data_IF_264523664007
#
_entry.id   IF_264523664007
#
_cell.length_a   1.000
_cell.length_b   1.000
_cell.length_c   1.000
_cell.angle_alpha   90.00
_cell.angle_beta   90.00
_cell.angle_gamma   90.00
#
_symmetry.space_group_name_H-M   'P 1'
#
loop_
_entity.id
_entity.type
_entity.pdbx_description
1 polymer ?
#
# COMPACT_ATOMS: atom_id res chain seq x y z
N UNK A 1 13.75 11.24 23.92
CA UNK A 1 13.30 12.33 23.47
C UNK A 1 14.05 12.60 22.09
N UNK A 2 13.28 12.90 20.68
CA UNK A 2 14.08 13.28 19.77
C UNK A 2 14.29 14.56 19.82
N UNK A 3 15.57 14.94 19.54
CA UNK A 3 15.98 16.35 19.86
C UNK A 3 15.16 17.32 19.25
N UNK A 4 14.22 18.52 20.34
CA UNK A 4 13.79 18.77 19.91
C UNK A 4 14.35 20.03 19.04
N UNK A 5 13.73 20.54 17.89
CA UNK A 5 14.19 21.54 16.59
C UNK A 5 13.29 22.78 17.48
N UNK A 6 14.93 23.62 17.95
CA UNK A 6 14.43 24.87 18.20
C UNK A 6 14.09 25.25 16.95
N UNK A 7 13.13 26.45 16.92
CA UNK A 7 12.73 27.40 16.27
C UNK A 7 14.11 28.03 15.65
N UNK A 8 14.55 28.58 14.64
CA UNK A 8 15.01 29.22 13.44
C UNK A 8 16.71 28.61 13.73
N UNK A 9 16.71 27.18 13.90
CA UNK A 9 18.27 26.74 13.26
C UNK A 9 17.60 26.29 11.91
N UNK A 10 18.73 26.26 10.84
CA UNK A 10 18.63 26.15 9.84
C UNK A 10 18.68 24.55 9.09
N UNK A 11 17.87 24.15 8.39
CA UNK A 11 18.05 22.42 8.41
C UNK A 11 19.79 22.66 8.03
N UNK A 12 20.42 21.33 8.07
CA UNK A 12 21.92 21.50 7.42
C UNK A 12 21.24 21.75 6.09
N UNK A 13 21.77 22.37 5.50
CA UNK A 13 21.47 22.94 3.89
C UNK A 13 23.42 23.06 4.30
N UNK A 14 24.08 22.24 3.00
CA UNK A 14 25.04 22.23 2.42
C UNK A 14 26.14 21.56 3.55
N UNK A 15 25.70 20.16 3.33
CA UNK A 15 26.70 19.04 2.44
C UNK A 15 26.48 19.19 1.14
N UNK A 16 27.69 19.58 0.44
CA UNK A 16 27.12 19.75 -1.10
C UNK A 16 27.03 18.07 -1.33
N UNK A 17 25.72 18.26 -2.25
CA UNK A 17 24.89 17.40 -2.53
C UNK A 17 25.75 16.28 -3.63
N UNK A 18 26.06 15.17 -3.83
CA UNK A 18 27.11 13.83 -4.26
C UNK A 18 26.27 14.43 -5.83
N UNK A 19 27.03 14.54 -6.94
CA UNK A 19 26.69 14.89 -8.06
C UNK A 19 26.17 14.23 -8.29
N UNK A 20 25.00 14.37 -9.53
CA UNK A 20 23.47 13.35 -9.71
C UNK A 20 23.60 13.28 -11.17
N UNK A 21 24.55 12.37 -12.03
CA UNK A 21 24.87 12.16 -12.88
C UNK A 21 23.77 12.09 -14.03
N UNK A 22 22.47 11.61 -13.58
CA UNK A 22 21.31 11.20 -14.32
C UNK A 22 20.24 12.81 -13.85
N UNK A 23 20.42 13.36 -13.02
CA UNK A 23 19.47 14.39 -12.84
C UNK A 23 18.92 15.00 -13.89
N UNK A 24 19.67 15.52 -14.99
CA UNK A 24 18.96 15.98 -16.35
C UNK A 24 18.19 15.72 -17.11
N UNK A 25 18.26 14.05 -16.83
CA UNK A 25 17.00 13.22 -17.71
C UNK A 25 16.13 12.70 -16.77
N UNK A 26 16.22 13.04 -15.22
CA UNK A 26 14.96 12.54 -14.81
C UNK A 26 13.85 14.14 -14.06
N UNK A 27 14.62 15.30 -14.58
CA UNK A 27 13.73 16.48 -14.10
C UNK A 27 12.85 17.05 -15.39
N UNK A 28 12.80 16.94 -16.12
CA UNK A 28 11.34 16.86 -17.57
C UNK A 28 10.16 16.01 -17.28
N UNK A 29 10.79 14.20 -16.87
CA UNK A 29 9.42 13.36 -16.69
C UNK A 29 9.10 13.92 -15.41
N UNK A 30 9.34 13.85 -14.55
CA UNK A 30 9.17 14.19 -12.71
C UNK A 30 8.52 15.59 -12.83
N UNK A 31 9.19 16.29 -13.57
CA UNK A 31 8.12 17.60 -13.45
C UNK A 31 6.94 17.70 -13.93
N UNK A 32 6.50 16.83 -15.01
CA UNK A 32 5.75 16.95 -16.04
C UNK A 32 4.64 15.99 -14.92
N UNK A 33 4.89 15.12 -14.13
CA UNK A 33 4.18 14.16 -13.33
C UNK A 33 3.80 15.24 -11.91
N UNK A 34 4.68 15.98 -11.36
CA UNK A 34 3.99 16.81 -10.30
C UNK A 34 3.45 18.19 -10.83
N UNK A 35 3.55 18.41 -12.22
CA UNK A 35 2.45 19.48 -12.64
C UNK A 35 0.96 18.72 -13.11
N UNK A 36 0.82 17.42 -13.50
CA UNK A 36 -0.19 16.51 -13.67
C UNK A 36 -0.56 16.51 -12.08
N UNK A 37 -0.10 15.96 -11.12
CA UNK A 37 -0.24 15.84 -9.67
C UNK A 37 -0.94 17.63 -9.14
N UNK A 38 -0.59 18.56 -9.08
CA UNK A 38 -0.90 19.39 -8.18
C UNK A 38 -2.16 20.11 -9.60
N UNK A 39 -2.10 20.14 -10.30
CA UNK A 39 -3.19 20.49 -11.14
C UNK A 39 -4.51 19.63 -10.24
N UNK A 40 -4.63 18.40 -10.58
CA UNK A 40 -5.85 17.61 -9.92
C UNK A 40 -5.79 17.90 -8.99
N UNK A 41 -5.05 18.16 -7.98
CA UNK A 41 -5.04 18.93 -6.33
C UNK A 41 -5.72 20.62 -5.86
N UNK A 42 -5.51 20.88 -7.38
CA UNK A 42 -6.37 22.53 -7.48
C UNK A 42 -4.74 23.37 -6.50
N UNK A 43 -3.68 22.87 -6.74
CA UNK A 43 -2.30 23.26 -5.68
C UNK A 43 -1.69 23.67 -7.24
N UNK A 44 -0.67 25.03 -6.58
CA UNK A 44 0.58 25.75 -7.70
C UNK A 44 1.56 25.04 -8.06
N UNK A 45 1.79 24.74 -9.66
CA UNK A 45 3.02 24.38 -9.69
C UNK A 45 4.22 24.55 -8.60
N UNK A 46 5.53 23.50 -8.86
CA UNK A 46 6.64 23.90 -8.31
C UNK A 46 6.91 25.45 -9.18
N UNK A 47 7.44 26.08 -9.64
CA UNK A 47 7.48 27.02 -10.40
C UNK A 47 6.68 28.36 -9.89
N UNK A 48 5.33 28.22 -9.21
CA UNK A 48 4.57 29.16 -8.83
C UNK A 48 5.02 29.36 -7.66
N UNK A 49 4.93 27.98 -6.88
CA UNK A 49 5.41 27.51 -5.40
C UNK A 49 6.83 28.14 -4.84
N UNK A 50 7.53 28.10 -5.99
CA UNK A 50 9.21 28.80 -5.10
C UNK A 50 9.39 30.31 -5.85
N UNK A 51 8.82 30.91 -6.99
CA UNK A 51 8.77 32.06 -7.50
C UNK A 51 8.90 33.09 -6.69
N UNK A 52 8.30 33.17 -5.53
CA UNK A 52 8.38 34.22 -4.34
C UNK A 52 9.21 34.07 -3.52
N UNK A 53 9.93 32.78 -3.25
CA UNK A 53 10.88 32.50 -2.86
C UNK A 53 12.31 33.14 -3.13
N UNK A 54 12.29 33.01 -4.81
CA UNK A 54 13.48 32.96 -5.43
C UNK A 54 13.52 34.19 -5.93
N UNK A 55 12.76 35.23 -6.09
CA UNK A 55 12.21 36.18 -6.64
C UNK A 55 13.08 37.40 -5.47
N UNK A 56 13.35 37.51 -4.59
CA UNK A 56 14.06 38.45 -3.91
C UNK A 56 15.52 38.57 -3.94
N UNK A 57 16.20 37.20 -4.79
CA UNK A 57 17.38 36.78 -5.04
C UNK A 57 17.99 37.34 -6.57
N UNK A 58 16.65 37.35 -7.67
CA UNK A 58 17.20 37.92 -8.82
C UNK A 58 17.56 36.43 -9.36
N UNK A 59 16.97 35.05 -8.81
CA UNK A 59 17.19 33.73 -9.36
C UNK A 59 15.59 33.14 -9.94
N UNK A 60 16.01 32.71 -11.28
CA UNK A 60 15.11 31.57 -11.72
C UNK A 60 15.24 30.11 -11.41
N UNK A 61 14.14 29.48 -11.31
CA UNK A 61 14.57 27.64 -10.65
C UNK A 61 14.82 27.68 -12.52
N UNK A 62 15.13 28.06 -13.20
CA UNK A 62 15.44 27.24 -14.72
C UNK A 62 16.93 27.61 -14.29
N UNK A 63 17.67 28.22 -14.26
CA UNK A 63 18.77 28.77 -14.02
C UNK A 63 19.62 27.91 -12.75
N UNK A 64 18.99 27.33 -11.82
CA UNK A 64 20.03 26.35 -10.92
C UNK A 64 20.17 25.17 -11.34
N UNK A 65 21.55 24.66 -10.82
CA UNK A 65 21.83 23.30 -11.90
C UNK A 65 21.02 22.45 -11.21
N UNK A 66 20.96 21.21 -12.24
CA UNK A 66 20.35 19.94 -12.17
C UNK A 66 19.89 19.53 -11.01
N UNK A 67 21.07 19.36 -10.28
CA UNK A 67 20.86 18.75 -8.91
C UNK A 67 20.17 19.14 -8.21
N UNK A 68 20.43 20.55 -7.59
CA UNK A 68 19.42 21.09 -6.85
C UNK A 68 18.02 21.60 -6.99
N UNK A 69 17.57 21.79 -8.66
CA UNK A 69 16.53 21.78 -8.97
C UNK A 69 15.71 20.04 -8.75
N UNK A 70 16.36 19.40 -8.78
CA UNK A 70 15.84 18.08 -8.42
C UNK A 70 15.29 17.66 -7.30
N UNK A 71 16.06 18.20 -6.30
CA UNK A 71 16.31 18.03 -4.85
C UNK A 71 14.56 18.87 -4.63
N UNK A 72 14.74 20.27 -5.21
CA UNK A 72 13.34 20.68 -4.68
C UNK A 72 11.99 20.33 -5.24
N UNK A 73 12.48 19.44 -6.28
CA UNK A 73 10.97 18.98 -6.79
C UNK A 73 10.75 17.68 -6.32
N UNK A 74 11.92 16.84 -5.62
CA UNK A 74 11.50 15.87 -4.95
C UNK A 74 11.05 15.96 -3.35
N UNK A 75 11.24 17.51 -3.11
CA UNK A 75 10.94 18.09 -1.38
C UNK A 75 9.06 18.49 -2.00
N UNK A 76 9.04 19.33 -3.18
CA UNK A 76 8.01 19.69 -3.43
C UNK A 76 6.88 18.33 -3.76
N UNK A 77 7.78 17.42 -4.07
CA UNK A 77 6.63 15.73 -4.32
C UNK A 77 6.16 15.21 -3.15
N UNK A 78 7.35 15.01 -2.01
CA UNK A 78 7.11 14.18 -0.85
C UNK A 78 6.12 15.03 0.24
N UNK A 79 6.45 16.78 0.19
CA UNK A 79 6.01 17.83 1.58
C UNK A 79 4.81 18.41 1.14
N UNK A 80 4.80 18.40 -0.03
CA UNK A 80 3.23 19.13 -0.81
C UNK A 80 2.42 18.30 -1.25
N UNK A 81 3.16 17.21 -2.13
CA UNK A 81 1.84 16.65 -2.72
C UNK A 81 1.65 15.49 -2.08
N UNK A 82 2.52 15.09 -1.13
CA UNK A 82 2.41 13.59 -0.43
C UNK A 82 2.35 12.55 -1.19
N UNK A 83 3.39 12.30 -2.24
CA UNK A 83 3.99 11.33 -3.14
C UNK A 83 5.14 11.24 -3.13
N UNK A 84 5.25 9.83 -3.29
CA UNK A 84 7.23 9.24 -3.32
C UNK A 84 7.31 9.03 -4.34
N UNK A 85 8.55 9.42 -5.42
CA UNK A 85 8.81 9.11 -6.14
C UNK A 85 9.54 7.99 -6.55
N UNK A 86 9.92 7.70 -5.88
CA UNK A 86 11.11 6.29 -6.06
C UNK A 86 9.69 4.80 -5.61
N UNK A 87 8.57 4.72 -5.06
CA UNK A 87 7.92 3.92 -5.34
C UNK A 87 6.59 4.17 -6.13
N UNK A 88 6.62 5.77 -6.60
CA UNK A 88 5.11 6.00 -7.21
C UNK A 88 3.92 5.81 -6.89
N UNK A 89 4.04 6.24 -5.09
CA UNK A 89 2.97 6.01 -4.72
C UNK A 89 2.63 7.30 -4.15
N UNK A 90 1.04 7.57 -4.19
CA UNK A 90 0.40 8.82 -3.29
C UNK A 90 0.37 8.39 -2.01
N UNK A 91 0.33 9.26 -1.15
CA UNK A 91 0.03 8.52 0.19
C UNK A 91 -1.20 9.50 1.42
N UNK A 92 -1.36 9.31 1.91
CA UNK A 92 -2.65 10.13 2.43
C UNK A 92 -2.22 11.48 3.04
N UNK A 93 -1.11 11.47 3.46
CA UNK A 93 -0.62 12.61 3.22
C UNK A 93 1.39 12.97 4.25
N UNK A 94 1.86 13.87 3.91
CA UNK A 94 3.55 13.89 3.71
C UNK A 94 3.67 13.90 5.15
N UNK A 95 3.62 13.77 6.30
CA UNK A 95 4.16 13.30 7.66
C UNK A 95 3.93 11.23 7.36
N UNK A 96 3.07 10.61 6.46
CA UNK A 96 2.92 9.24 6.07
C UNK A 96 4.25 9.36 5.27
N UNK A 97 4.47 9.71 4.14
CA UNK A 97 6.01 9.62 3.34
C UNK A 97 7.30 9.99 4.00
N UNK A 98 7.01 10.41 5.09
CA UNK A 98 8.26 10.67 5.84
C UNK A 98 8.37 9.65 6.67
N UNK A 99 7.36 9.02 7.14
CA UNK A 99 7.15 7.92 8.11
C UNK A 99 7.54 6.44 7.48
N UNK A 100 7.27 6.40 6.08
CA UNK A 100 7.24 5.05 5.09
C UNK A 100 8.94 4.79 4.26
N UNK A 101 8.93 6.46 3.67
CA UNK A 101 9.71 6.47 2.91
C UNK A 101 11.26 7.40 3.62
N UNK A 102 11.31 7.79 4.76
CA UNK A 102 11.83 8.51 5.79
C UNK A 102 12.30 9.69 5.06
N UNK A 103 12.95 11.14 5.56
CA UNK A 103 12.94 12.20 5.79
C UNK A 103 14.56 12.38 5.26
N UNK A 104 15.44 11.39 5.34
CA UNK A 104 16.58 11.39 4.39
C UNK A 104 16.95 11.95 3.26
N UNK A 105 17.91 12.71 2.82
CA UNK A 105 18.46 13.15 1.68
C UNK A 105 18.31 12.15 0.89
N UNK A 106 17.34 12.41 -0.02
CA UNK A 106 17.59 13.09 -1.69
C UNK A 106 18.77 12.44 -2.47
N UNK A 107 19.49 11.16 -1.98
CA UNK A 107 20.68 10.97 -2.92
C UNK A 107 20.65 10.05 -3.86
N UNK A 108 20.77 10.20 -4.99
CA UNK A 108 20.60 8.88 -6.36
C UNK A 108 19.73 7.82 -6.05
N UNK A 109 17.93 8.07 -6.44
CA UNK A 109 17.70 7.20 -6.68
C UNK A 109 18.15 5.88 -7.20
N UNK A 110 18.72 4.78 -6.19
CA UNK A 110 19.13 3.88 -6.82
C UNK A 110 17.78 2.81 -6.38
N UNK A 111 17.11 2.18 -7.14
CA UNK A 111 16.14 1.31 -7.82
C UNK A 111 17.06 0.52 -7.79
N UNK A 112 17.76 -0.16 -6.99
CA UNK A 112 18.75 -1.41 -6.82
C UNK A 112 17.59 -2.07 -6.38
N UNK A 113 16.52 -2.60 -7.69
CA UNK A 113 16.15 -4.05 -7.10
C UNK A 113 16.92 -4.78 -8.54
N UNK A 114 17.89 -5.70 -7.83
CA UNK A 114 18.48 -6.80 -8.81
C UNK A 114 19.92 -6.09 -9.41
N UNK A 115 21.24 -6.56 -9.47
CA UNK A 115 22.56 -5.64 -9.69
C UNK A 115 22.22 -6.11 -11.27
N UNK A 116 22.55 -4.89 -11.82
CA UNK A 116 22.18 -4.55 -13.33
C UNK A 116 21.58 -4.18 -13.66
N UNK A 117 20.17 -3.29 -13.05
CA UNK A 117 19.28 -2.78 -13.64
C UNK A 117 19.39 -1.53 -13.38
N UNK A 118 18.76 -0.52 -14.80
CA UNK A 118 18.84 0.42 -14.78
C UNK A 118 17.64 1.26 -13.83
N UNK A 119 18.34 2.26 -12.46
CA UNK A 119 17.60 2.16 -11.72
C UNK A 119 16.29 3.81 -12.07
N UNK A 120 17.51 4.62 -13.16
CA UNK A 120 16.52 5.31 -13.84
C UNK A 120 15.87 5.25 -14.73
N UNK A 121 15.80 4.27 -15.65
CA UNK A 121 14.95 3.56 -16.01
C UNK A 121 13.79 3.04 -15.90
N UNK A 122 13.64 2.34 -14.57
CA UNK A 122 12.65 1.88 -13.88
C UNK A 122 11.76 2.66 -12.91
N UNK A 123 13.07 3.97 -12.67
CA UNK A 123 11.82 4.64 -11.91
C UNK A 123 10.80 5.98 -13.27
N UNK A 124 11.69 5.76 -14.49
CA UNK A 124 10.88 6.74 -15.36
C UNK A 124 9.25 5.76 -15.69
N UNK A 125 9.81 4.64 -15.70
CA UNK A 125 8.53 3.26 -15.87
C UNK A 125 7.81 3.84 -15.19
N UNK A 126 7.71 3.90 -13.64
CA UNK A 126 6.67 3.94 -12.65
C UNK A 126 6.23 5.11 -12.65
N UNK A 127 6.81 6.21 -12.68
CA UNK A 127 6.20 7.74 -13.31
C UNK A 127 5.55 7.90 -14.51
N UNK A 128 5.57 7.45 -15.49
CA UNK A 128 4.65 6.73 -16.60
C UNK A 128 3.60 6.03 -16.42
N UNK A 129 3.98 5.08 -15.62
CA UNK A 129 2.75 4.80 -15.28
C UNK A 129 1.41 5.01 -14.50
N UNK A 130 2.51 6.26 -13.51
CA UNK A 130 1.82 7.08 -12.79
C UNK A 130 0.56 8.20 -13.69
N UNK A 131 1.43 8.76 -14.12
CA UNK A 131 0.91 9.89 -15.47
C UNK A 131 -0.05 9.23 -16.24
N UNK A 132 -0.14 7.81 -16.75
CA UNK A 132 -1.16 7.35 -17.13
C UNK A 132 -2.17 7.04 -16.18
N UNK A 133 -2.25 6.77 -14.97
CA UNK A 133 -3.16 6.66 -14.08
C UNK A 133 -3.83 8.26 -13.71
N UNK A 134 -3.12 8.93 -13.81
CA UNK A 134 -3.43 10.65 -13.42
C UNK A 134 -4.51 10.81 -14.98
N UNK A 135 -3.74 10.38 -15.90
CA UNK A 135 -4.85 10.41 -17.29
C UNK A 135 -6.18 10.08 -17.13
N UNK A 136 -5.98 8.81 -17.37
CA UNK A 136 -7.37 7.75 -16.56
C UNK A 136 -8.44 8.64 -15.84
N UNK A 137 -7.84 9.08 -14.76
CA UNK A 137 -8.69 9.74 -13.45
C UNK A 137 -9.36 11.00 -14.43
N UNK A 138 -8.28 11.91 -14.75
CA UNK A 138 -9.01 13.50 -15.27
C UNK A 138 -9.91 13.15 -16.52
N UNK A 139 -10.20 11.96 -17.42
CA UNK A 139 -10.88 11.50 -18.41
C UNK A 139 -11.85 11.08 -17.65
N UNK A 140 -11.94 10.22 -16.35
CA UNK A 140 -13.30 9.96 -15.82
C UNK A 140 -13.98 10.85 -15.28
N UNK A 141 -13.09 11.99 -14.72
CA UNK A 141 -13.47 13.19 -14.03
C UNK A 141 -14.13 14.00 -14.92
N UNK A 142 -13.73 14.13 -16.40
CA UNK A 142 -14.67 14.98 -17.70
C UNK A 142 -15.48 14.29 -17.66
N UNK A 143 -15.84 12.80 -17.99
CA UNK A 143 -16.91 12.03 -18.25
C UNK A 143 -18.33 12.55 -17.31
N UNK A 144 -17.65 12.46 -16.25
CA UNK A 144 -18.56 12.29 -14.68
C UNK A 144 -19.01 13.52 -14.69
N UNK A 145 -18.88 15.07 -14.99
CA UNK A 145 -18.86 16.18 -15.10
C UNK A 145 -19.70 16.11 -16.48
N UNK A 146 -19.80 16.20 -17.29
CA UNK A 146 -20.49 16.05 -18.66
C UNK A 146 -21.86 15.15 -18.13
N UNK A 147 -21.56 13.67 -17.60
CA UNK A 147 -22.88 13.51 -16.94
C UNK A 147 -23.82 13.85 -15.72
N UNK A 148 -23.14 14.83 -15.12
CA UNK A 148 -23.46 15.76 -14.03
C UNK A 148 -24.47 16.43 -14.82
N UNK A 149 -23.93 17.52 -15.75
CA UNK A 149 -24.71 18.44 -16.60
C UNK A 149 -25.65 18.27 -17.69
N UNK A 150 -25.65 16.73 -17.99
CA UNK A 150 -26.68 16.10 -18.49
C UNK A 150 -27.70 15.55 -17.93
N UNK A 151 -27.77 15.12 -16.69
CA UNK A 151 -28.59 15.00 -15.75
C UNK A 151 -29.52 16.15 -15.06
N UNK A 152 -28.55 17.28 -14.86
CA UNK A 152 -29.39 18.14 -14.39
C UNK A 152 -30.26 18.42 -15.51
N UNK A 153 -30.26 19.17 -16.98
CA UNK A 153 -30.76 19.62 -18.33
C UNK A 153 -31.85 18.70 -18.49
N UNK A 154 -31.72 17.06 -18.29
CA UNK A 154 -32.83 16.06 -18.31
C UNK A 154 -34.15 16.60 -17.34
N UNK A 155 -33.21 16.49 -16.33
CA UNK A 155 -34.14 17.39 -14.88
C UNK A 155 -34.84 18.61 -15.17
N UNK A 156 -34.47 19.51 -15.64
CA UNK A 156 -34.61 20.42 -15.73
C UNK A 156 -35.93 20.49 -17.29
N UNK A 157 -36.11 19.57 -17.90
CA UNK A 157 -36.67 19.57 -18.93
C UNK A 157 -38.43 18.59 -18.65
N UNK A 158 -37.85 17.38 -17.72
CA UNK A 158 -38.53 16.51 -17.48
C UNK A 158 -39.89 17.37 -16.32
N UNK A 159 -39.07 18.56 -15.53
CA UNK A 159 -39.83 19.46 -14.57
C UNK A 159 -40.34 20.47 -15.18
N UNK A 160 -40.38 20.76 -16.74
CA UNK A 160 -40.94 22.09 -17.94
C UNK A 160 -41.94 21.53 -18.40
N UNK A 161 -43.19 21.40 -18.07
CA UNK A 161 -43.97 20.98 -19.00
C UNK A 161 -44.86 22.41 -19.91
N UNK A 162 -45.03 22.36 -21.15
CA UNK A 162 -45.49 23.45 -21.69
C UNK A 162 -47.01 22.76 -21.31
N UNK A 163 -48.14 23.79 -20.76
CA UNK A 163 -49.25 23.80 -20.86
C UNK A 163 -50.17 24.79 -22.21
N UNK A 164 -49.79 25.87 -22.38
CA UNK A 164 -50.35 26.65 -23.16
C UNK A 164 -49.24 27.22 -23.97
N UNK A 165 -49.42 27.55 -25.07
CA UNK A 165 -47.88 28.79 -25.73
C UNK A 165 -48.08 29.82 -24.49
N UNK A 166 -46.38 30.16 -24.29
CA UNK A 166 -45.82 31.08 -22.36
C UNK A 166 -47.12 30.29 -21.53
N UNK A 167 -47.16 29.79 -21.34
CA UNK A 167 -47.24 29.22 -19.93
C UNK A 167 -46.62 28.08 -19.41
N UNK A 168 -45.78 27.56 -18.84
CA UNK A 168 -44.90 26.70 -18.36
C UNK A 168 -45.32 25.62 -17.37
N UNK A 169 -45.26 24.45 -16.33
CA UNK A 169 -45.79 24.21 -15.23
C UNK A 169 -44.53 22.93 -14.93
N UNK A 170 -44.23 22.97 -13.41
CA UNK A 170 -43.50 22.12 -12.78
C UNK A 170 -44.45 21.52 -12.36
N UNK A 171 -44.15 19.86 -12.41
CA UNK A 171 -44.49 18.72 -11.97
C UNK A 171 -44.31 19.04 -10.53
N UNK A 172 -43.22 19.44 -9.71
CA UNK A 172 -42.82 19.54 -8.31
C UNK A 172 -43.46 20.22 -7.39
N UNK A 173 -44.44 21.18 -7.63
CA UNK A 173 -45.17 21.94 -7.25
C UNK A 173 -45.84 22.75 -7.84
N UNK A 174 -46.33 22.11 -9.25
CA UNK A 174 -47.65 22.48 -9.69
C UNK A 174 -47.89 24.11 -10.37
N UNK A 175 -46.83 24.63 -9.64
CA UNK A 175 -46.42 26.50 -10.08
C UNK A 175 -46.83 26.74 -11.99
N UNK A 176 -47.42 27.94 -11.84
CA UNK A 176 -47.39 28.51 -13.27
C UNK A 176 -46.21 29.11 -13.71
N UNK A 177 -45.71 29.24 -14.74
CA UNK A 177 -44.42 30.07 -15.33
C UNK A 177 -45.07 30.40 -16.82
N UNK A 178 -43.86 32.00 -16.92
CA UNK A 178 -44.23 32.42 -18.50
C UNK A 178 -43.46 32.09 -19.54
N UNK A 179 -41.99 31.50 -18.90
CA UNK A 179 -41.12 31.06 -19.40
C UNK A 179 -40.50 30.17 -18.65
N UNK A 180 -39.79 29.19 -19.26
CA UNK A 180 -39.19 28.11 -19.45
C UNK A 180 -37.97 28.28 -18.10
N UNK A 181 -37.25 29.38 -17.84
CA UNK A 181 -35.76 29.64 -17.67
C UNK A 181 -36.63 30.40 -16.03
N UNK A 182 -37.62 30.98 -15.96
CA UNK A 182 -38.49 30.81 -14.60
C UNK A 182 -38.54 29.43 -13.84
N UNK A 183 -38.98 28.45 -14.48
CA UNK A 183 -38.82 27.13 -14.07
C UNK A 183 -37.66 26.86 -13.79
N UNK A 184 -36.92 26.74 -14.43
CA UNK A 184 -35.32 26.25 -13.98
C UNK A 184 -34.58 26.54 -12.68
N UNK A 185 -34.88 28.15 -12.56
CA UNK A 185 -34.85 29.24 -11.01
C UNK A 185 -35.94 28.70 -10.24
N UNK A 186 -37.09 28.07 -10.46
CA UNK A 186 -37.94 27.72 -9.88
C UNK A 186 -37.23 26.43 -8.78
N UNK A 187 -36.25 25.65 -9.57
CA UNK A 187 -35.89 24.19 -8.97
C UNK A 187 -34.58 24.52 -8.45
N UNK A 188 -33.61 25.44 -9.08
CA UNK A 188 -32.55 25.87 -8.29
C UNK A 188 -33.02 26.47 -6.42
N UNK A 189 -34.42 27.00 -6.54
CA UNK A 189 -34.40 27.80 -5.40
C UNK A 189 -35.25 27.01 -4.60
N UNK A 190 -36.32 26.39 -4.84
CA UNK A 190 -36.81 25.53 -4.23
C UNK A 190 -37.18 23.73 -4.33
N UNK A 191 -36.67 23.42 -4.74
CA UNK A 191 -36.07 21.85 -5.05
C UNK A 191 -34.83 21.25 -5.63
N UNK A 192 -33.87 21.94 -4.95
CA UNK A 192 -32.06 21.96 -5.31
C UNK A 192 -31.75 20.39 -4.37
N UNK A 193 -32.15 20.05 -3.89
CA UNK A 193 -32.31 19.08 -2.72
C UNK A 193 -32.40 17.87 -3.71
N UNK A 194 -33.90 17.71 -4.55
CA UNK A 194 -33.61 16.71 -5.57
C UNK A 194 -32.98 16.66 -6.47
N UNK A 195 -32.75 18.04 -7.10
CA UNK A 195 -31.39 17.90 -8.58
C UNK A 195 -30.09 17.57 -7.79
N UNK A 196 -30.01 18.07 -6.91
CA UNK A 196 -28.36 17.42 -6.21
C UNK A 196 -28.83 16.16 -5.97
N UNK A 197 -29.60 15.41 -5.70
CA UNK A 197 -29.59 13.86 -5.40
C UNK A 197 -29.59 12.68 -6.79
N UNK A 198 -30.30 13.94 -7.86
CA UNK A 198 -30.14 13.48 -9.26
C UNK A 198 -28.85 13.73 -10.20
N UNK A 199 -27.98 14.54 -9.37
CA UNK A 199 -26.52 14.87 -9.50
C UNK A 199 -26.15 13.98 -9.35
N UNK A 200 -26.10 13.75 -7.47
CA UNK A 200 -25.32 12.77 -7.23
C UNK A 200 -25.27 11.80 -7.38
N UNK A 201 -26.09 10.76 -7.97
CA UNK A 201 -26.38 9.54 -8.49
C UNK A 201 -25.75 9.12 -9.42
N UNK A 202 -25.57 10.09 -10.95
CA UNK A 202 -24.97 10.18 -11.78
C UNK A 202 -23.84 10.26 -11.14
N UNK A 203 -22.83 11.04 -10.33
CA UNK A 203 -21.27 11.30 -9.88
C UNK A 203 -21.44 9.52 -9.46
N UNK A 204 -21.86 9.24 -8.96
CA UNK A 204 -21.43 7.47 -7.85
C UNK A 204 -20.79 6.72 -8.87
N UNK A 205 -21.59 6.74 -10.31
CA UNK A 205 -21.05 5.74 -11.19
C UNK A 205 -19.59 6.23 -11.88
N UNK A 206 -18.87 6.85 -11.38
CA UNK A 206 -17.54 7.09 -11.47
C UNK A 206 -16.69 6.12 -10.26
N UNK A 207 -17.18 6.47 -9.16
CA UNK A 207 -16.46 5.50 -8.20
C UNK A 207 -16.03 4.15 -8.23
N UNK A 208 -16.83 3.47 -9.00
CA UNK A 208 -15.99 2.05 -9.32
C UNK A 208 -15.62 2.02 -10.45
N UNK A 209 -14.98 2.88 -11.45
CA UNK A 209 -14.57 3.31 -12.39
C UNK A 209 -12.77 3.42 -12.14
N UNK A 210 -12.88 4.61 -10.90
CA UNK A 210 -11.63 4.97 -10.35
C UNK A 210 -10.88 3.75 -9.51
N UNK A 211 -12.02 3.01 -9.18
CA UNK A 211 -11.40 1.43 -8.20
C UNK A 211 -10.79 0.45 -9.27
N UNK A 212 -11.53 0.49 -10.11
CA UNK A 212 -10.18 -0.48 -11.75
C UNK A 212 -9.47 0.31 -11.64
N UNK A 213 -9.29 1.62 -12.40
CA UNK A 213 -8.07 2.56 -12.60
C UNK A 213 -6.97 2.22 -11.86
N UNK A 214 -7.44 2.46 -10.35
CA UNK A 214 -6.32 2.16 -9.61
C UNK A 214 -5.55 1.10 -9.11
N UNK A 215 -6.89 0.01 -8.99
CA UNK A 215 -6.13 -1.43 -9.40
C UNK A 215 -5.45 -2.10 -10.73
N UNK A 216 -5.67 -1.88 -11.45
CA UNK A 216 -4.53 -1.33 -12.50
C UNK A 216 -3.56 -0.75 -13.00
N UNK A 217 -3.46 0.54 -12.28
CA UNK A 217 -1.93 0.69 -11.75
C UNK A 217 -1.27 -0.04 -10.70
N UNK A 218 -1.80 -0.23 -9.56
CA UNK A 218 -1.02 -0.66 -8.15
C UNK A 218 -0.73 -2.49 -9.26
N UNK A 219 -1.57 -3.01 -9.99
CA UNK A 219 -1.03 -4.24 -10.57
C UNK A 219 0.53 -3.97 -11.56
N UNK A 220 0.82 -3.16 -11.91
CA UNK A 220 1.76 -2.76 -13.28
C UNK A 220 2.53 -2.21 -12.26
N UNK A 221 2.41 -1.73 -11.03
CA UNK A 221 3.56 -0.84 -9.98
C UNK A 221 3.61 -2.66 -8.92
N UNK A 222 5.07 -3.35 -9.49
CA UNK A 222 4.73 -4.53 -8.55
C UNK A 222 5.50 -4.55 -7.26
N UNK A 223 4.43 -5.53 -6.73
CA UNK A 223 4.94 -5.73 -5.62
C UNK A 223 6.18 -6.72 -5.58
N UNK A 224 7.49 -6.24 -5.16
CA UNK A 224 8.55 -6.79 -4.73
C UNK A 224 7.73 -7.87 -3.54
N UNK A 225 7.11 -9.28 -3.44
CA UNK A 225 7.07 -9.94 -2.34
C UNK A 225 8.42 -9.51 -2.17
N UNK A 226 9.01 -9.09 -1.08
CA UNK A 226 9.84 -9.46 0.07
C UNK A 226 10.91 -10.92 -0.47
N UNK A 227 12.40 -10.50 -0.44
CA UNK A 227 12.63 -11.90 -1.40
C UNK A 227 13.05 -12.84 -0.05
N UNK A 228 11.97 -14.11 -0.81
CA UNK A 228 11.78 -15.36 0.25
C UNK A 228 12.94 -15.45 1.36
N UNK A 229 12.52 -15.31 2.56
CA UNK A 229 13.83 -15.71 3.24
C UNK A 229 14.66 -17.01 2.51
N UNK A 230 16.47 -17.23 2.64
CA UNK A 230 16.43 -18.14 1.81
C UNK A 230 16.39 -19.53 2.46
N UNK A 231 16.28 -20.34 1.81
CA UNK A 231 16.00 -22.20 2.73
C UNK A 231 16.95 -22.11 3.65
N UNK A 232 16.71 -22.56 4.84
CA UNK A 232 17.65 -22.87 5.88
C UNK A 232 18.60 -23.87 5.42
N UNK A 233 20.09 -23.20 5.96
CA UNK A 233 21.14 -23.65 5.27
C UNK A 233 20.93 -25.88 5.33
N UNK A 234 20.81 -26.49 4.53
CA UNK A 234 20.65 -27.47 4.42
C UNK A 234 21.36 -28.09 5.50
N UNK A 235 21.30 -28.60 6.26
CA UNK A 235 22.47 -29.44 7.83
C UNK A 235 23.38 -29.83 6.55
N UNK A 236 24.60 -30.14 6.78
CA UNK A 236 26.43 -30.60 6.07
C UNK A 236 25.51 -31.78 6.10
N UNK A 237 25.20 -32.61 5.10
CA UNK A 237 24.91 -33.99 4.79
C UNK A 237 26.18 -34.30 5.54
N UNK A 238 26.14 -35.50 6.74
CA UNK A 238 27.12 -35.16 7.26
C UNK A 238 28.17 -36.21 6.61
N UNK A 239 29.39 -35.86 7.12
CA UNK A 239 30.67 -36.21 6.04
C UNK A 239 30.33 -37.76 5.72
N UNK A 240 30.28 -38.41 4.18
CA UNK A 240 30.06 -40.00 4.28
C UNK A 240 30.88 -40.68 4.86
N UNK A 241 30.80 -41.03 5.70
CA UNK A 241 31.26 -42.12 6.80
C UNK A 241 30.85 -43.23 6.04
N UNK A 242 32.29 -43.26 4.96
CA UNK A 242 32.55 -44.40 4.34
C UNK A 242 32.44 -45.42 5.32
N UNK A 243 31.48 -46.59 5.24
CA UNK A 243 31.40 -47.76 5.95
C UNK A 243 32.10 -48.59 6.26
N UNK A 244 33.12 -48.26 7.42
CA UNK A 244 34.41 -48.60 8.00
C UNK A 244 34.71 -48.79 9.36
N UNK A 245 34.24 -49.63 9.68
CA UNK A 245 34.32 -50.50 10.58
C UNK A 245 35.09 -49.59 12.30
N UNK A 246 34.36 -48.96 12.69
CA UNK A 246 34.53 -48.27 14.54
C UNK A 246 33.95 -49.24 15.23
N UNK A 247 34.48 -50.29 15.49
CA UNK A 247 34.29 -50.78 17.11
C UNK A 247 33.49 -50.19 18.02
N UNK A 248 32.29 -50.50 18.48
CA UNK A 248 31.24 -49.79 19.71
C UNK A 248 31.58 -51.01 20.05
N UNK A 249 32.58 -51.01 21.43
CA UNK A 249 33.09 -51.14 22.53
C UNK A 249 31.16 -51.16 23.40
N UNK A 250 30.62 -52.57 24.03
CA UNK A 250 30.10 -52.55 25.04
C UNK A 250 28.64 -51.78 25.14
N UNK A 251 27.59 -52.69 24.68
CA UNK A 251 26.13 -53.16 25.06
C UNK A 251 25.86 -54.40 24.42
N UNK A 252 25.02 -55.19 25.65
CA UNK A 252 24.71 -56.68 24.97
C UNK A 252 23.51 -56.14 24.07
N UNK A 253 24.33 -57.23 22.81
CA UNK A 253 22.98 -56.99 21.47
C UNK A 253 22.11 -58.50 22.05
N UNK A 254 21.01 -57.99 22.68
CA UNK A 254 20.00 -58.63 22.96
C UNK A 254 19.00 -58.84 21.88
N UNK A 255 18.24 -59.71 21.45
CA UNK A 255 17.37 -59.99 20.43
C UNK A 255 16.43 -59.10 20.68
N UNK A 256 15.94 -58.16 19.70
CA UNK A 256 14.51 -57.07 20.23
C UNK A 256 13.16 -57.94 20.26
N UNK A 257 13.20 -59.48 19.63
CA UNK A 257 11.65 -59.71 19.60
C UNK A 257 11.84 -61.25 20.20
N UNK A 258 13.04 -61.32 21.04
CA UNK A 258 12.96 -62.97 21.98
C UNK A 258 14.06 -62.91 22.93
N UNK A 259 14.54 -61.66 23.45
CA UNK A 259 15.09 -60.84 24.58
C UNK A 259 16.34 -61.99 24.46
N UNK A 260 16.49 -62.66 23.61
CA UNK A 260 17.95 -63.90 23.58
C UNK A 260 19.76 -62.76 23.34
N UNK A 261 20.60 -62.74 23.80
CA UNK A 261 21.87 -62.30 23.84
C UNK A 261 22.37 -63.21 22.42
N UNK A 262 23.04 -62.73 21.34
CA UNK A 262 24.13 -63.52 20.40
C UNK A 262 22.91 -63.05 18.94
N UNK A 263 22.07 -62.62 18.87
CA UNK A 263 21.39 -61.90 17.47
C UNK A 263 20.44 -61.08 17.60
N UNK A 264 20.42 -60.12 16.15
CA UNK A 264 19.41 -59.23 16.49
C UNK A 264 17.91 -59.29 16.01
N UNK A 265 16.64 -58.65 16.21
CA UNK A 265 15.42 -59.10 15.86
C UNK A 265 15.43 -59.24 14.27
N UNK A 266 16.17 -59.17 13.23
CA UNK A 266 16.21 -59.48 12.15
C UNK A 266 16.52 -60.84 11.73
N UNK A 267 17.54 -61.66 12.53
CA UNK A 267 17.94 -62.55 12.23
C UNK A 267 17.38 -63.92 13.08
N UNK A 268 16.33 -63.27 13.71
CA UNK A 268 15.87 -64.36 14.87
C UNK A 268 15.01 -65.62 14.36
N UNK A 269 15.68 -66.78 14.92
CA UNK A 269 14.94 -68.23 14.13
C UNK A 269 13.45 -68.10 14.82
N UNK A 270 12.92 -67.65 15.36
CA UNK A 270 11.33 -67.67 15.32
C UNK A 270 10.79 -66.71 14.69
N UNK A 271 9.60 -67.50 14.31
CA UNK A 271 8.65 -66.61 13.61
C UNK A 271 8.25 -65.39 13.90
N UNK A 272 8.16 -64.47 12.96
CA UNK A 272 7.12 -63.02 13.49
C UNK A 272 5.97 -63.24 13.24
N UNK A 273 5.29 -62.53 14.91
CA UNK A 273 3.59 -62.28 14.75
C UNK A 273 3.65 -61.40 14.69
N UNK A 274 2.59 -60.66 14.07
CA UNK A 274 2.52 -59.19 13.44
C UNK A 274 2.12 -58.36 15.03
N UNK A 275 2.56 -57.10 15.37
CA UNK A 275 1.67 -56.30 16.02
C UNK A 275 0.28 -55.52 15.83
N UNK A 276 -0.67 -55.51 16.77
CA UNK A 276 -2.18 -54.92 16.36
C UNK A 276 -2.04 -53.34 15.68
N UNK A 277 -2.67 -53.23 14.93
CA UNK A 277 -3.25 -51.90 14.33
C UNK A 277 -3.91 -51.25 15.08
N UNK A 278 -3.92 -50.15 15.61
CA UNK A 278 -5.18 -49.05 15.62
C UNK A 278 -5.41 -48.21 15.24
N UNK A 279 -6.71 -48.09 15.06
CA UNK A 279 -7.68 -46.89 13.48
C UNK A 279 -7.05 -45.37 13.98
N UNK A 280 -7.49 -44.91 13.33
CA UNK A 280 -7.62 -43.56 13.11
C UNK A 280 -6.80 -42.30 13.45
N UNK A 281 -6.79 -41.32 12.48
CA UNK A 281 -6.28 -39.71 12.68
C UNK A 281 -4.95 -39.44 12.42
N UNK A 282 -4.16 -38.76 11.53
CA UNK A 282 -3.53 -38.20 11.22
C UNK A 282 -2.16 -37.06 12.13
N UNK A 283 -1.39 -37.54 12.64
CA UNK A 283 -0.42 -36.25 13.60
C UNK A 283 -0.12 -35.34 12.49
N UNK A 284 -0.33 -34.08 13.63
CA UNK A 284 0.38 -32.36 12.95
C UNK A 284 1.65 -32.71 13.51
N UNK A 285 2.75 -32.65 12.36
CA UNK A 285 3.90 -32.63 12.81
C UNK A 285 4.70 -31.24 13.42
N UNK A 286 5.18 -31.15 14.82
CA UNK A 286 6.11 -30.00 15.34
C UNK A 286 5.77 -29.74 16.71
N UNK A 287 5.42 -30.60 17.21
CA UNK A 287 5.40 -30.72 18.98
C UNK A 287 6.73 -30.98 19.74
N UNK A 288 7.90 -30.34 20.53
CA UNK A 288 8.45 -30.73 21.19
C UNK A 288 8.01 -31.76 21.99
N UNK A 289 8.53 -32.74 22.44
CA UNK A 289 8.81 -33.95 23.37
C UNK A 289 8.55 -33.34 25.09
N UNK A 290 7.54 -33.97 25.47
CA UNK A 290 7.26 -33.27 26.89
C UNK A 290 8.22 -32.86 27.99
N UNK A 291 8.58 -32.09 28.70
CA UNK A 291 9.44 -32.35 29.83
C UNK A 291 9.50 -33.49 30.93
N UNK A 292 9.94 -34.11 31.43
CA UNK A 292 9.84 -34.73 32.21
C UNK A 292 9.11 -34.17 33.70
N UNK A 293 8.25 -35.13 34.38
CA UNK A 293 7.22 -34.67 35.33
C UNK A 293 8.29 -34.28 36.54
N UNK A 294 7.80 -32.72 36.40
CA UNK A 294 8.48 -32.18 37.68
C UNK A 294 9.25 -30.56 37.61
N UNK A 295 9.25 -30.40 36.29
CA UNK A 295 9.48 -29.13 35.70
C UNK A 295 8.77 -28.22 36.13
N UNK A 296 8.81 -27.28 37.24
CA UNK A 296 8.24 -26.60 36.96
C UNK A 296 8.09 -25.20 36.22
N UNK A 297 7.65 -24.61 34.89
CA UNK A 297 7.53 -23.54 34.62
C UNK A 297 7.66 -22.19 34.51
N UNK A 298 8.38 -21.78 35.48
CA UNK A 298 8.31 -20.43 35.77
C UNK A 298 8.28 -19.67 34.74
N UNK A 299 6.77 -18.95 34.37
CA UNK A 299 7.13 -18.10 33.75
C UNK A 299 6.73 -16.59 34.20
N UNK A 300 8.63 -15.87 33.94
CA UNK A 300 9.03 -14.61 34.41
C UNK A 300 8.12 -13.27 33.64
N UNK A 301 6.74 -14.16 33.21
CA UNK A 301 5.79 -12.85 32.67
C UNK A 301 4.61 -12.86 32.84
N UNK A 302 4.21 -11.96 33.47
CA UNK A 302 2.70 -11.72 34.18
C UNK A 302 1.78 -12.19 32.17
N UNK A 303 1.00 -13.13 31.74
CA UNK A 303 0.02 -13.31 30.98
C UNK A 303 -0.75 -12.33 31.19
N UNK A 304 -0.82 -11.33 29.47
CA UNK A 304 -1.73 -10.21 30.04
C UNK A 304 -2.79 -11.17 29.51
N UNK A 305 -3.77 -10.94 30.12
CA UNK A 305 -5.41 -11.76 29.74
C UNK A 305 -5.93 -10.25 28.99
N UNK A 306 -6.23 -10.71 27.78
CA UNK A 306 -7.10 -9.40 27.44
C UNK A 306 -8.54 -10.09 27.68
N UNK A 307 -9.69 -9.13 28.35
CA UNK A 307 -10.51 -9.26 28.71
C UNK A 307 -11.21 -8.35 27.89
N UNK A 308 -12.37 -8.96 27.03
CA UNK A 308 -13.25 -8.41 25.76
C UNK A 308 -13.87 -7.19 26.98
N UNK A 309 -13.50 -5.64 25.88
CA UNK A 309 -13.94 -4.95 27.13
C UNK A 309 -16.25 -5.17 27.28
N UNK A 310 -16.68 -5.42 26.42
CA UNK A 310 -17.85 -6.14 26.31
C UNK A 310 -18.60 -7.54 26.72
N UNK A 311 -17.37 -8.45 27.23
CA UNK A 311 -17.71 -9.83 27.78
C UNK A 311 -18.26 -9.37 29.28
N UNK A 312 -19.68 -9.62 29.31
CA UNK A 312 -20.33 -9.90 30.30
C UNK A 312 -19.51 -10.31 31.80
N UNK A 313 -19.43 -9.78 32.90
CA UNK A 313 -18.86 -10.19 34.05
C UNK A 313 -19.27 -11.88 34.00
N UNK A 314 -18.42 -12.92 34.67
CA UNK A 314 -18.27 -14.33 34.55
C UNK A 314 -18.44 -14.55 36.27
N UNK A 315 -19.70 -14.42 36.54
CA UNK A 315 -20.34 -15.17 37.73
C UNK A 315 -19.73 -16.18 38.22
N UNK A 316 -18.70 -16.55 39.66
CA UNK A 316 -18.59 -17.63 39.93
C UNK A 316 -19.53 -18.62 40.24
N UNK A 317 -19.71 -19.17 39.61
CA UNK A 317 -20.78 -20.70 40.15
C UNK A 317 -19.44 -21.33 39.74
N UNK A 318 -19.37 -22.10 41.08
CA UNK A 318 -18.56 -23.83 41.04
C UNK A 318 -17.42 -23.38 41.45
N UNK A 319 -17.24 -23.01 42.69
CA UNK A 319 -15.73 -23.38 43.78
C UNK A 319 -16.42 -25.57 43.91
#
# INVERSE_FOLDING_TARGET
RPPSVCDGTPLPLRESLPPQPEAKTLLAPLEDLADMLAARLSLPSLKEAVAPVLEPFELSLTEMPADERLQLLLLFLRRVLAFDPQSAIEHASPPEVIATAGEAALVALPLAEAPGADAAALAKERWQIQAEHIAALNALDAEATSAAVAAAEEFYSANCVLVEEGKYRCPLSGKLFRDPMFVRKHIDNKHSTKLEYEIARVLEAKYPKYFLANEKRSQRLEPLEPPRPPPPPTPPRSPEFSRGAIRVAGRSKECFNCGREGHVARDCPEHRMPPPHPAGGRPIFGGRPPPPPGAALVIDRPIINYNDLDAPDDDPLFD
#
